data_IF_556781195021
#
_entry.id   IF_556781195021
#
_cell.length_a   1.000
_cell.length_b   1.000
_cell.length_c   1.000
_cell.angle_alpha   90.00
_cell.angle_beta   90.00
_cell.angle_gamma   90.00
#
_symmetry.space_group_name_H-M   'P 1'
#
loop_
_entity.id
_entity.type
_entity.pdbx_description
1 polymer ?
#
# COMPACT_ATOMS: atom_id res chain seq x y z
N UNK A 1 11.10 32.02 22.05
CA UNK A 1 11.59 31.66 21.04
C UNK A 1 13.42 31.65 20.60
N UNK A 2 14.19 30.76 20.99
CA UNK A 2 15.21 31.25 20.58
C UNK A 2 15.88 30.97 19.98
N UNK A 3 15.92 31.94 19.12
CA UNK A 3 16.68 31.59 17.44
C UNK A 3 18.33 31.03 17.60
N UNK A 4 18.57 29.86 17.57
CA UNK A 4 20.34 29.59 17.74
C UNK A 4 20.40 29.38 16.39
N UNK A 5 21.44 30.01 15.53
CA UNK A 5 22.12 29.99 14.64
C UNK A 5 22.57 28.47 14.21
N UNK A 6 22.56 27.62 15.02
CA UNK A 6 23.12 26.16 15.34
C UNK A 6 22.15 25.30 14.62
N UNK A 7 22.51 23.91 14.36
CA UNK A 7 21.61 23.20 13.81
C UNK A 7 21.01 22.10 14.69
N UNK A 8 19.59 21.77 14.07
CA UNK A 8 18.64 21.21 15.21
C UNK A 8 18.77 19.94 14.34
N UNK A 9 18.15 18.65 15.26
CA UNK A 9 17.74 17.76 14.72
C UNK A 9 16.59 17.03 14.63
N UNK A 10 15.68 16.46 14.02
CA UNK A 10 14.66 16.37 14.36
C UNK A 10 14.11 15.14 13.80
N UNK A 11 13.17 14.66 15.12
CA UNK A 11 12.83 13.06 15.42
C UNK A 11 11.48 13.26 14.75
N UNK A 12 11.10 12.34 14.06
CA UNK A 12 9.58 11.71 14.10
C UNK A 12 9.10 10.05 14.18
N UNK A 13 8.50 10.47 14.90
CA UNK A 13 7.32 9.01 15.44
C UNK A 13 6.04 8.50 15.44
N UNK A 14 5.03 8.09 15.09
CA UNK A 14 4.14 8.16 15.13
C UNK A 14 3.11 9.29 15.12
N UNK A 15 2.75 10.02 14.35
CA UNK A 15 2.09 11.55 14.20
C UNK A 15 2.79 12.55 15.36
N UNK A 16 3.66 12.58 15.78
CA UNK A 16 4.27 13.08 16.73
C UNK A 16 6.27 13.30 16.20
N UNK A 17 6.50 14.33 16.58
CA UNK A 17 7.85 14.43 16.68
C UNK A 17 8.52 15.59 17.61
N UNK A 18 10.01 15.45 17.52
CA UNK A 18 10.74 15.94 18.77
C UNK A 18 12.00 16.85 18.26
N UNK A 19 11.90 17.79 18.06
CA UNK A 19 12.65 19.13 17.56
C UNK A 19 13.74 19.12 19.13
N UNK A 20 15.44 19.06 18.70
CA UNK A 20 16.35 18.99 19.62
C UNK A 20 17.15 20.30 18.90
N UNK A 21 17.23 21.08 19.88
CA UNK A 21 18.21 22.65 19.91
C UNK A 21 19.59 21.85 19.99
N UNK A 22 20.57 22.82 19.54
CA UNK A 22 21.87 22.61 19.90
C UNK A 22 22.53 23.01 21.14
N UNK A 23 21.61 23.43 22.10
CA UNK A 23 21.85 23.65 23.44
C UNK A 23 21.19 22.54 24.01
N UNK A 24 20.61 21.35 23.73
CA UNK A 24 20.37 20.68 24.14
C UNK A 24 18.89 20.48 25.11
N UNK A 25 17.95 21.84 24.46
CA UNK A 25 16.64 21.86 24.67
C UNK A 25 15.77 21.33 23.54
N UNK A 26 14.79 20.56 23.82
CA UNK A 26 14.03 20.09 23.01
C UNK A 26 12.21 20.61 23.31
N UNK A 27 11.74 20.61 21.75
CA UNK A 27 10.68 20.78 21.33
C UNK A 27 9.67 19.93 20.61
N UNK A 28 8.58 19.66 21.01
CA UNK A 28 7.63 18.78 20.39
C UNK A 28 6.32 19.55 19.43
N UNK A 29 6.00 18.38 18.42
CA UNK A 29 5.29 18.70 17.46
C UNK A 29 3.89 17.39 17.59
N UNK A 30 2.96 17.84 17.50
CA UNK A 30 1.82 16.58 17.38
C UNK A 30 0.81 16.52 16.67
N UNK A 31 -0.04 15.45 16.70
CA UNK A 31 -0.92 15.83 15.77
C UNK A 31 -0.45 16.37 14.68
N UNK A 32 0.44 15.15 13.46
CA UNK A 32 0.72 15.73 11.59
C UNK A 32 -0.02 14.07 11.62
N UNK A 33 -1.37 14.33 10.81
CA UNK A 33 -2.28 13.20 10.30
C UNK A 33 -1.71 13.34 8.74
N UNK A 34 -0.69 13.91 7.79
CA UNK A 34 -0.34 13.85 7.03
C UNK A 34 1.03 13.44 6.62
N UNK A 35 1.53 12.68 5.56
CA UNK A 35 2.99 12.56 5.57
C UNK A 35 3.15 12.50 3.88
N UNK A 36 4.00 13.69 3.20
CA UNK A 36 4.27 13.80 1.76
C UNK A 36 5.84 13.32 1.75
N UNK A 37 5.53 12.36 0.32
CA UNK A 37 7.06 12.33 0.16
C UNK A 37 7.59 12.73 -0.45
N UNK A 38 9.07 12.67 -1.50
CA UNK A 38 10.12 13.20 -2.56
C UNK A 38 9.55 13.39 -3.68
N UNK A 39 10.31 12.80 -4.12
CA UNK A 39 10.35 12.59 -5.76
C UNK A 39 11.44 11.81 -6.53
N UNK A 40 11.36 10.82 -5.73
CA UNK A 40 12.14 9.76 -5.17
C UNK A 40 11.49 8.58 -4.31
N UNK A 41 11.37 7.23 -5.05
CA UNK A 41 11.27 6.02 -4.58
C UNK A 41 11.48 6.38 -2.84
N UNK A 42 9.81 6.42 -2.18
CA UNK A 42 9.90 6.07 -1.02
C UNK A 42 8.94 5.05 -0.03
N UNK A 43 9.24 5.14 0.85
CA UNK A 43 8.66 3.89 1.79
C UNK A 43 7.79 3.92 2.80
N UNK A 44 6.74 3.79 3.26
CA UNK A 44 5.61 4.62 4.22
C UNK A 44 5.28 2.98 4.96
N UNK A 45 5.65 3.44 5.88
CA UNK A 45 5.56 2.04 6.95
C UNK A 45 4.17 2.41 7.45
N UNK A 46 3.14 2.15 7.27
CA UNK A 46 1.75 2.55 7.87
C UNK A 46 1.00 2.41 8.70
N UNK A 47 1.08 2.94 10.11
CA UNK A 47 0.07 2.64 11.14
C UNK A 47 -1.34 3.01 11.33
N UNK A 48 -2.11 2.13 12.44
CA UNK A 48 -3.21 2.49 12.28
C UNK A 48 -3.36 3.86 12.84
N UNK A 49 -4.70 4.50 12.48
CA UNK A 49 -5.07 6.10 13.03
C UNK A 49 -5.65 6.85 11.41
N UNK A 50 -5.85 7.74 11.52
CA UNK A 50 -6.70 8.44 10.49
C UNK A 50 -5.54 9.60 9.99
N UNK A 51 -4.54 8.52 9.28
CA UNK A 51 -3.64 9.36 8.72
C UNK A 51 -3.27 9.12 7.14
N UNK A 52 -3.06 10.53 6.29
CA UNK A 52 -2.83 10.77 5.21
C UNK A 52 -1.58 10.47 4.36
N UNK A 53 -1.20 9.39 3.26
CA UNK A 53 0.68 9.43 3.04
C UNK A 53 0.15 10.05 1.34
N UNK A 54 1.37 10.69 0.89
CA UNK A 54 1.31 11.07 -0.08
C UNK A 54 2.72 10.63 -0.97
N UNK A 55 3.04 9.67 -1.66
CA UNK A 55 4.32 9.56 -2.24
C UNK A 55 4.87 10.08 -2.80
N UNK A 56 4.64 11.34 -3.58
CA UNK A 56 4.98 12.42 -5.02
C UNK A 56 5.65 11.64 -5.98
N UNK A 57 6.42 12.25 -6.13
CA UNK A 57 6.86 11.38 -7.74
C UNK A 57 8.18 9.87 -7.28
N UNK A 58 7.57 8.85 -8.30
CA UNK A 58 8.74 7.91 -7.64
C UNK A 58 8.05 6.89 -8.20
N UNK A 59 8.67 5.51 -7.62
CA UNK A 59 7.79 3.82 -7.76
C UNK A 59 7.56 4.26 -5.63
N UNK A 60 6.58 4.29 -5.48
CA UNK A 60 6.21 4.71 -3.87
C UNK A 60 5.45 3.15 -3.61
N UNK A 61 5.68 3.34 -2.10
CA UNK A 61 5.46 1.93 -1.43
C UNK A 61 4.35 2.36 -0.28
N UNK A 62 3.82 1.95 0.22
CA UNK A 62 2.75 2.11 1.10
C UNK A 62 2.84 0.31 1.52
N UNK A 63 3.37 0.23 2.80
CA UNK A 63 3.88 -0.80 3.92
C UNK A 63 2.94 -0.82 5.08
N UNK A 64 2.55 -2.25 5.55
CA UNK A 64 1.49 -2.56 6.12
C UNK A 64 2.16 -3.60 7.62
N UNK A 65 3.21 -4.17 6.98
CA UNK A 65 3.92 -5.39 7.24
C UNK A 65 3.91 -5.54 8.42
N UNK A 66 4.14 -4.12 9.34
CA UNK A 66 4.07 -4.24 11.48
C UNK A 66 3.04 -4.05 11.92
N UNK A 67 1.71 -4.14 10.75
CA UNK A 67 0.67 -4.21 11.66
C UNK A 67 0.07 -5.43 12.28
N UNK A 68 -0.53 -5.36 13.45
CA UNK A 68 -0.77 -6.67 14.20
C UNK A 68 -1.81 -7.32 14.04
N UNK A 69 -2.43 -7.13 12.54
CA UNK A 69 -3.59 -8.07 12.26
C UNK A 69 -4.02 -7.87 10.76
N UNK A 70 -4.62 -8.01 9.99
CA UNK A 70 -5.07 -7.97 8.69
C UNK A 70 -6.03 -6.99 8.57
N UNK A 71 -5.42 -6.38 7.30
CA UNK A 71 -5.49 -5.07 6.78
C UNK A 71 -7.00 -5.29 5.03
N UNK A 72 -7.36 -4.46 5.36
CA UNK A 72 -8.71 -4.50 4.12
C UNK A 72 -8.16 -3.09 3.30
N UNK A 73 -7.23 -3.32 2.04
CA UNK A 73 -6.84 -2.24 1.21
C UNK A 73 -7.76 -1.99 -0.04
N UNK A 74 -8.24 -1.18 0.07
CA UNK A 74 -8.69 -0.39 -1.64
C UNK A 74 -7.81 0.27 -2.42
N UNK A 75 -7.91 0.05 -3.78
CA UNK A 75 -7.17 0.70 -4.47
C UNK A 75 -8.01 1.45 -5.67
N UNK A 76 -7.41 2.56 -5.79
CA UNK A 76 -8.20 3.32 -6.77
C UNK A 76 -7.01 3.47 -7.97
N UNK A 77 -7.06 4.87 -8.66
CA UNK A 77 -5.98 5.04 -10.26
C UNK A 77 -4.79 5.44 -9.74
N UNK A 78 -4.73 5.96 -8.31
CA UNK A 78 -3.61 6.73 -8.21
C UNK A 78 -3.54 6.84 -6.92
N UNK A 79 -3.70 5.55 -5.79
CA UNK A 79 -3.89 5.59 -4.42
C UNK A 79 -5.04 4.24 -3.70
N UNK A 80 -5.45 4.91 -2.76
CA UNK A 80 -6.36 4.14 -1.97
C UNK A 80 -6.79 4.12 -0.26
N UNK A 81 -7.52 3.73 -0.12
CA UNK A 81 -7.50 3.67 1.38
C UNK A 81 -7.10 2.47 2.38
N UNK A 82 -6.71 2.23 3.36
CA UNK A 82 -7.05 1.07 4.16
C UNK A 82 -7.95 0.60 5.35
N UNK A 83 -8.29 0.05 6.01
CA UNK A 83 -8.67 0.04 6.95
C UNK A 83 -8.32 -1.13 8.28
N UNK A 84 -7.57 -1.03 9.40
CA UNK A 84 -6.98 -1.70 10.13
C UNK A 84 -7.77 -2.56 10.75
N UNK A 85 -7.04 -3.67 11.66
CA UNK A 85 -7.64 -4.59 12.55
C UNK A 85 -8.38 -3.87 13.46
N UNK A 86 -7.75 -2.43 14.29
CA UNK A 86 -9.00 -2.11 15.17
C UNK A 86 -9.48 -1.25 14.52
N UNK A 87 -9.89 -0.98 13.28
CA UNK A 87 -11.47 0.04 12.57
C UNK A 87 -11.14 1.00 12.42
N UNK A 88 -9.67 1.81 12.76
CA UNK A 88 -8.94 3.01 11.91
C UNK A 88 -8.99 2.81 10.40
N UNK A 89 -8.71 3.79 10.18
CA UNK A 89 -8.84 3.83 8.67
C UNK A 89 -7.37 4.76 8.36
N UNK A 90 -6.68 4.60 7.31
CA UNK A 90 -5.89 5.50 6.46
C UNK A 90 -6.26 5.76 5.12
N UNK A 91 -5.75 6.93 4.52
CA UNK A 91 -5.58 7.25 3.01
C UNK A 91 -4.26 7.23 2.81
N UNK A 92 -3.80 7.52 1.06
CA UNK A 92 -2.85 7.29 0.10
C UNK A 92 -2.79 7.51 -1.08
N UNK A 93 -2.05 7.87 -1.48
CA UNK A 93 -1.95 8.61 -2.52
C UNK A 93 -1.02 8.79 -3.39
N UNK A 94 -0.38 8.72 -4.56
CA UNK A 94 0.64 8.51 -5.36
C UNK A 94 1.72 6.93 -4.91
N UNK A 95 0.56 5.92 -4.65
CA UNK A 95 1.54 4.89 -4.34
C UNK A 95 1.47 3.56 -5.81
N UNK A 96 2.43 3.15 -5.60
CA UNK A 96 2.68 1.60 -6.78
C UNK A 96 2.58 0.50 -6.16
N UNK A 97 2.84 0.75 -4.98
CA UNK A 97 3.41 -1.07 -4.14
C UNK A 97 2.62 -0.59 -2.58
N UNK A 98 1.99 -1.97 -2.95
CA UNK A 98 1.49 -2.08 -1.66
C UNK A 98 1.59 -3.40 -1.04
N UNK A 99 2.42 -3.52 0.21
CA UNK A 99 2.76 -4.38 1.07
C UNK A 99 1.88 -5.21 2.69
N UNK A 100 1.04 -5.96 2.27
CA UNK A 100 0.30 -6.59 3.18
C UNK A 100 0.85 -6.56 4.46
N UNK A 101 0.24 -7.55 5.60
CA UNK A 101 0.80 -7.93 6.50
C UNK A 101 1.72 -9.57 6.60
N UNK A 102 1.66 -10.25 7.73
CA UNK A 102 1.82 -11.48 7.86
C UNK A 102 0.65 -12.34 8.23
N UNK A 103 -0.90 -11.72 8.25
CA UNK A 103 -1.97 -11.85 8.16
C UNK A 103 -2.79 -11.90 6.86
N UNK A 104 -4.12 -12.72 7.40
CA UNK A 104 -4.73 -12.54 6.04
C UNK A 104 -5.51 -10.86 5.77
N UNK A 105 -5.48 -10.81 4.90
CA UNK A 105 -5.59 -9.51 4.23
C UNK A 105 -6.55 -9.52 3.26
N UNK A 106 -7.62 -8.24 2.52
CA UNK A 106 -8.23 -8.53 1.33
C UNK A 106 -7.69 -6.80 1.05
N UNK A 107 -7.59 -7.30 -0.33
CA UNK A 107 -7.34 -6.20 -1.43
C UNK A 107 -8.33 -5.64 -2.66
N UNK A 108 -9.01 -4.97 -2.83
CA UNK A 108 -10.03 -4.37 -3.62
C UNK A 108 -9.46 -3.67 -4.49
N UNK A 109 -9.21 -4.40 -5.82
CA UNK A 109 -8.48 -3.58 -7.05
C UNK A 109 -9.46 -3.20 -8.70
N UNK A 110 -9.03 -1.88 -8.52
CA UNK A 110 -9.27 -1.86 -9.74
C UNK A 110 -8.58 -1.88 -11.47
N UNK A 111 -8.41 -1.26 -12.24
CA UNK A 111 -7.79 -1.36 -13.81
C UNK A 111 -6.53 0.01 -13.28
N UNK A 112 -5.89 -0.63 -12.10
CA UNK A 112 -4.60 0.32 -12.04
C UNK A 112 -3.81 -0.07 -11.90
N UNK A 113 -2.03 0.44 -12.25
CA UNK A 113 -1.27 0.08 -12.02
C UNK A 113 -0.38 -0.35 -11.17
N UNK A 114 -0.75 -1.10 -10.24
CA UNK A 114 -0.72 -1.74 -8.67
C UNK A 114 0.35 -3.24 -8.79
N UNK A 115 1.53 -3.00 -7.72
CA UNK A 115 2.01 -4.17 -7.45
C UNK A 115 1.38 -4.46 -5.96
N UNK A 116 0.80 -5.45 -5.31
CA UNK A 116 0.34 -6.33 -4.17
C UNK A 116 1.26 -7.10 -3.98
N UNK A 117 2.00 -7.27 -2.83
CA UNK A 117 2.47 -8.42 -1.93
C UNK A 117 1.12 -8.32 -0.88
N UNK A 118 1.10 -9.80 -0.91
CA UNK A 118 0.01 -10.17 0.26
C UNK A 118 0.82 -10.68 1.66
N UNK A 119 2.17 -10.82 1.68
CA UNK A 119 3.35 -11.58 2.43
C UNK A 119 2.83 -12.98 2.98
N UNK A 120 2.81 -12.87 4.05
CA UNK A 120 2.17 -14.36 4.14
C UNK A 120 0.57 -14.52 4.97
N UNK A 121 -0.19 -15.26 4.86
CA UNK A 121 -1.45 -15.07 5.38
C UNK A 121 -2.35 -16.10 4.32
N UNK A 122 -3.54 -15.73 3.79
CA UNK A 122 -4.56 -16.49 3.13
C UNK A 122 -5.18 -15.26 2.77
N UNK A 123 -4.50 -14.55 1.56
CA UNK A 123 -5.06 -13.40 1.26
C UNK A 123 -6.23 -13.34 0.05
N UNK A 124 -6.57 -12.35 0.11
CA UNK A 124 -7.76 -12.09 -1.00
C UNK A 124 -7.74 -10.83 -1.81
N UNK A 125 -7.92 -10.67 -3.07
CA UNK A 125 -7.68 -9.47 -3.91
C UNK A 125 -8.90 -10.03 -4.88
N UNK A 126 -9.80 -8.83 -4.88
CA UNK A 126 -11.32 -8.98 -5.21
C UNK A 126 -10.69 -7.34 -6.36
N UNK A 127 -11.02 -7.91 -7.86
CA UNK A 127 -10.92 -7.20 -8.76
C UNK A 127 -12.60 -6.49 -8.78
N UNK A 128 -12.25 -4.97 -8.68
CA UNK A 128 -13.52 -4.24 -8.96
C UNK A 128 -13.80 -3.60 -10.07
N UNK A 129 -12.65 -3.89 -11.54
CA UNK A 129 -13.02 -3.04 -12.84
C UNK A 129 -14.28 -4.03 -13.00
N UNK A 130 -14.96 -3.18 -14.10
CA UNK A 130 -15.91 -3.86 -14.56
C UNK A 130 -15.37 -4.38 -15.79
N UNK A 131 -14.45 -4.01 -16.57
CA UNK A 131 -13.85 -4.33 -17.89
C UNK A 131 -13.27 -5.59 -17.93
N UNK A 132 -13.16 -6.41 -18.99
CA UNK A 132 -12.51 -7.94 -19.05
C UNK A 132 -11.19 -7.72 -18.89
N UNK A 133 -10.45 -8.24 -18.65
CA UNK A 133 -9.20 -8.80 -17.66
C UNK A 133 -8.92 -10.34 -18.24
N UNK A 134 -7.22 -10.23 -17.55
CA UNK A 134 -6.87 -11.47 -18.09
C UNK A 134 -5.90 -11.68 -17.12
N UNK A 135 -5.75 -13.24 -16.33
CA UNK A 135 -5.13 -13.23 -15.54
C UNK A 135 -3.80 -14.16 -15.63
N UNK A 136 -3.31 -14.47 -15.78
CA UNK A 136 -1.60 -14.50 -16.23
C UNK A 136 -0.74 -15.04 -14.39
N UNK A 137 -0.56 -15.77 -14.24
CA UNK A 137 -0.01 -17.12 -12.87
C UNK A 137 1.67 -17.25 -13.97
N UNK A 138 1.68 -16.76 -12.83
CA UNK A 138 4.02 -16.61 -12.57
C UNK A 138 4.18 -18.47 -11.82
N UNK A 139 3.67 -18.23 -11.04
CA UNK A 139 4.25 -19.60 -10.48
C UNK A 139 3.08 -21.47 -10.55
N UNK A 140 3.55 -22.03 -10.26
CA UNK A 140 2.64 -23.49 -10.25
C UNK A 140 1.81 -23.03 -9.14
N UNK A 141 1.92 -22.90 -7.64
CA UNK A 141 0.88 -22.64 -7.07
C UNK A 141 -0.35 -21.61 -7.05
N UNK A 142 -0.33 -21.02 -8.53
CA UNK A 142 -1.44 -19.70 -8.71
C UNK A 142 -1.34 -18.96 -7.73
N UNK A 143 0.26 -18.44 -6.83
CA UNK A 143 -0.62 -17.46 -6.09
C UNK A 143 0.62 -15.95 -6.34
N UNK A 144 1.09 -16.12 -7.26
CA UNK A 144 1.62 -14.75 -8.17
C UNK A 144 1.51 -14.86 -9.45
N UNK A 145 1.60 -13.55 -10.17
CA UNK A 145 0.86 -13.46 -11.45
C UNK A 145 0.86 -12.04 -11.89
N UNK A 146 -0.16 -11.87 -13.17
CA UNK A 146 -0.71 -10.22 -13.61
C UNK A 146 -1.75 -10.57 -13.76
N UNK A 147 -2.70 -9.70 -13.80
CA UNK A 147 -3.74 -9.60 -13.92
C UNK A 147 -3.61 -8.16 -14.75
N UNK A 148 -4.07 -8.63 -16.28
CA UNK A 148 -4.27 -7.65 -17.32
C UNK A 148 -5.52 -6.56 -17.98
N UNK A 149 -6.17 -5.77 -17.39
CA UNK A 149 -7.21 -5.26 -18.12
C UNK A 149 -7.30 -4.76 -19.48
N UNK A 150 -8.62 -4.48 -20.01
CA UNK A 150 -8.69 -4.31 -21.65
C UNK A 150 -7.93 -3.16 -21.81
N UNK A 151 -7.82 -1.95 -21.19
CA UNK A 151 -7.76 -0.61 -21.33
C UNK A 151 -5.44 -0.69 -21.23
N UNK A 152 -5.08 -2.16 -20.69
CA UNK A 152 -4.21 -2.19 -21.12
C UNK A 152 -3.18 -2.17 -19.48
N UNK A 153 -3.80 -1.59 -18.53
CA UNK A 153 -3.12 -1.52 -17.12
C UNK A 153 -2.89 -3.10 -16.44
N UNK A 154 -1.82 -3.00 -15.80
CA UNK A 154 -1.69 -4.10 -14.99
C UNK A 154 -1.66 -3.91 -13.51
N UNK A 155 -1.94 -5.05 -12.59
CA UNK A 155 -1.79 -5.36 -11.35
C UNK A 155 -1.00 -6.58 -11.18
N UNK A 156 0.35 -6.32 -10.89
CA UNK A 156 1.14 -7.91 -10.36
C UNK A 156 0.72 -7.83 -9.01
N UNK A 157 0.74 -8.82 -8.73
CA UNK A 157 0.17 -9.84 -7.40
C UNK A 157 1.62 -10.91 -6.83
N UNK A 158 1.61 -10.91 -5.75
CA UNK A 158 2.65 -12.00 -5.29
C UNK A 158 1.85 -12.42 -3.64
N UNK A 159 2.38 -13.66 -3.62
CA UNK A 159 1.82 -14.25 -2.27
C UNK A 159 0.00 -14.20 -1.80
N UNK A 160 -0.82 -14.39 -3.19
CA UNK A 160 -2.22 -14.37 -3.04
C UNK A 160 -3.30 -15.36 -3.31
N UNK A 161 -3.63 -15.90 -2.25
CA UNK A 161 -4.33 -17.68 -2.59
C UNK A 161 -5.39 -17.34 -2.82
N UNK A 162 -6.35 -16.57 -3.47
CA UNK A 162 -7.81 -16.41 -3.70
C UNK A 162 -7.93 -15.13 -4.37
N UNK A 163 -8.28 -14.92 -5.81
CA UNK A 163 -8.52 -13.92 -6.65
C UNK A 163 -10.09 -13.99 -6.98
N UNK A 164 -10.37 -12.79 -6.82
CA UNK A 164 -12.32 -13.02 -6.79
C UNK A 164 -12.72 -12.20 -8.22
N UNK A 165 -13.14 -12.22 -9.06
CA UNK A 165 -14.20 -11.45 -10.40
C UNK A 165 -14.75 -10.47 -10.28
N UNK A 166 -15.04 -9.44 -10.38
CA UNK A 166 -15.90 -8.26 -10.66
C UNK A 166 -16.87 -9.67 -12.00
N UNK A 167 -18.06 -9.09 -12.07
CA UNK A 167 -19.11 -9.49 -13.60
C UNK A 167 -18.40 -9.38 -14.71
N UNK A 168 -17.44 -9.33 -15.34
CA UNK A 168 -17.31 -9.63 -16.69
C UNK A 168 -17.57 -10.60 -17.33
N UNK A 169 -18.06 -10.88 -18.60
CA UNK A 169 -18.35 -11.94 -19.39
C UNK A 169 -17.42 -12.60 -20.20
N UNK A 170 -15.98 -12.05 -19.90
CA UNK A 170 -14.50 -12.12 -20.60
C UNK A 170 -13.42 -12.43 -19.69
N UNK A 171 -13.95 -12.95 -18.62
CA UNK A 171 -12.79 -13.26 -17.80
C UNK A 171 -12.16 -14.78 -18.73
N UNK A 172 -10.71 -14.03 -18.92
CA UNK A 172 -9.35 -14.97 -19.43
C UNK A 172 -8.60 -15.59 -18.45
N UNK A 173 -8.42 -17.04 -17.59
CA UNK A 173 -7.33 -17.15 -17.16
C UNK A 173 -6.31 -18.02 -17.68
N UNK A 174 -5.27 -18.08 -17.51
CA UNK A 174 -3.92 -18.63 -18.46
C UNK A 174 -2.99 -18.80 -17.30
N UNK A 175 -3.17 -20.07 -17.05
CA UNK A 175 -1.93 -21.01 -15.81
C UNK A 175 -0.87 -21.54 -16.99
N UNK A 176 0.29 -21.04 -16.71
CA UNK A 176 1.45 -21.11 -17.68
C UNK A 176 2.02 -22.81 -17.33
N UNK A 177 1.30 -23.68 -15.88
CA UNK A 177 2.13 -24.71 -15.37
C UNK A 177 1.69 -26.02 -16.76
N UNK A 178 2.97 -25.84 -17.53
CA UNK A 178 3.37 -26.84 -18.50
C UNK A 178 4.13 -28.02 -17.92
N UNK A 179 3.21 -28.79 -17.29
CA UNK A 179 3.56 -30.29 -16.37
C UNK A 179 4.05 -30.71 -15.15
#
# INVERSE_FOLDING_TARGET
MSNSDDGITIEIDDGSGTVTFSDGTTGTFSDFESFVGTGSDDTFYADTGDTSYDGGDGTDTIDFSHEMGGVAVSLDEDGGSVRFHDGTTATFSNMEVVDGTEYNDIFYAGSGGYTISGDDGNDALYITSTEDYTITYSDDDDTSGTITFEDGSEVVFDSIENIYGGASDGTTVTDYDLY
#
